data_IF_253990823654
#
_entry.id   IF_253990823654
#
_cell.length_a   1.000
_cell.length_b   1.000
_cell.length_c   1.000
_cell.angle_alpha   90.00
_cell.angle_beta   90.00
_cell.angle_gamma   90.00
#
_symmetry.space_group_name_H-M   'P 1'
#
loop_
_entity.id
_entity.type
_entity.pdbx_description
1 polymer ?
#
# COMPACT_ATOMS: atom_id res chain seq x y z
N UNK A 1 -10.94 14.08 11.02
CA UNK A 1 -11.65 13.65 9.47
C UNK A 1 -10.55 12.26 9.25
N UNK A 2 -11.27 11.50 8.99
CA UNK A 2 -10.46 10.01 8.57
C UNK A 2 -10.10 10.41 7.08
N UNK A 3 -8.88 10.40 6.27
CA UNK A 3 -7.98 11.01 4.98
C UNK A 3 -8.72 9.62 4.47
N UNK A 4 -9.06 9.95 3.58
CA UNK A 4 -9.70 8.97 2.46
C UNK A 4 -9.59 9.11 1.28
N UNK A 5 -9.31 8.03 0.22
CA UNK A 5 -9.12 8.25 -1.37
C UNK A 5 -9.25 6.91 -2.64
N UNK A 6 -8.79 6.96 -3.51
CA UNK A 6 -9.18 6.18 -4.48
C UNK A 6 -7.88 6.18 -5.75
N UNK A 7 -7.28 5.18 -5.77
CA UNK A 7 -6.24 5.29 -6.70
C UNK A 7 -5.71 4.38 -7.50
N UNK A 8 -4.48 3.74 -7.79
CA UNK A 8 -4.25 3.09 -8.63
C UNK A 8 -3.32 2.33 -7.30
N UNK A 9 -3.04 1.05 -7.34
CA UNK A 9 -1.82 -0.05 -6.49
C UNK A 9 -1.25 -1.30 -7.02
N UNK A 10 0.10 -0.51 -6.88
CA UNK A 10 0.53 -2.06 -6.98
C UNK A 10 1.74 -2.98 -6.04
N UNK A 11 2.62 -3.69 -6.56
CA UNK A 11 3.47 -4.14 -5.12
C UNK A 11 4.71 -4.27 -5.60
N UNK A 12 5.93 -4.09 -4.38
CA UNK A 12 7.19 -4.47 -4.78
C UNK A 12 7.83 -5.84 -3.39
N UNK A 13 8.78 -6.08 -3.79
CA UNK A 13 9.57 -7.82 -3.58
C UNK A 13 10.71 -7.06 -3.05
N UNK A 14 11.37 -6.84 -3.87
CA UNK A 14 13.13 -6.21 -3.24
C UNK A 14 13.36 -6.05 -2.17
N UNK A 15 14.46 -6.69 -1.76
CA UNK A 15 14.90 -6.43 -0.55
C UNK A 15 15.70 -4.81 -0.36
N UNK A 16 15.27 -3.64 0.28
CA UNK A 16 15.56 -2.36 0.31
C UNK A 16 15.49 -2.10 2.31
N UNK A 17 16.14 -0.99 2.16
CA UNK A 17 16.46 -0.21 2.79
C UNK A 17 14.69 1.03 3.09
N UNK A 18 13.70 0.54 3.82
CA UNK A 18 12.66 2.10 4.07
C UNK A 18 12.67 2.85 4.22
N UNK A 19 12.03 4.19 3.74
CA UNK A 19 12.20 5.39 4.26
C UNK A 19 12.08 5.53 5.75
N UNK A 20 11.55 4.24 6.74
CA UNK A 20 11.29 4.39 7.92
C UNK A 20 12.85 3.83 8.42
N UNK A 21 13.38 3.58 7.53
CA UNK A 21 14.67 2.95 8.28
C UNK A 21 14.85 1.40 8.40
N UNK A 22 13.56 0.53 8.53
CA UNK A 22 13.66 -0.42 8.85
C UNK A 22 13.89 -1.20 7.20
N UNK A 23 14.49 -2.49 7.50
CA UNK A 23 14.75 -3.50 6.32
C UNK A 23 13.17 -4.11 5.47
N UNK A 24 12.97 -3.60 4.24
CA UNK A 24 11.89 -4.00 3.99
C UNK A 24 11.66 -5.65 4.03
N UNK A 25 10.46 -6.34 4.28
CA UNK A 25 9.59 -7.07 4.20
C UNK A 25 8.81 -7.65 3.45
N UNK A 26 8.68 -8.04 2.39
CA UNK A 26 7.60 -8.50 1.35
C UNK A 26 6.25 -9.19 1.79
N UNK A 27 6.66 -10.33 2.97
CA UNK A 27 5.87 -11.04 3.90
C UNK A 27 4.78 -10.25 4.86
N UNK A 28 5.50 -8.86 5.02
CA UNK A 28 5.00 -8.05 6.25
C UNK A 28 3.39 -7.39 5.37
N UNK A 29 2.52 -7.04 6.10
CA UNK A 29 1.73 -5.99 5.68
C UNK A 29 1.95 -4.40 5.81
N UNK A 30 2.80 -4.13 4.78
CA UNK A 30 2.78 -2.63 5.07
C UNK A 30 3.06 -1.98 3.39
N UNK A 31 3.18 -0.77 3.35
CA UNK A 31 2.71 0.01 2.13
C UNK A 31 3.84 1.15 2.16
N UNK A 32 3.99 1.43 0.78
CA UNK A 32 4.56 3.05 0.66
C UNK A 32 3.61 3.76 0.35
N UNK A 33 3.59 5.26 0.60
CA UNK A 33 2.98 6.46 -0.04
C UNK A 33 3.88 7.34 0.42
N UNK A 34 3.21 8.48 -0.62
CA UNK A 34 4.21 9.78 -0.68
C UNK A 34 3.78 10.79 0.71
N UNK A 35 2.44 11.26 0.73
CA UNK A 35 2.29 12.16 1.88
C UNK A 35 1.63 11.27 3.17
N UNK A 36 1.16 10.63 3.64
CA UNK A 36 0.38 9.42 4.83
C UNK A 36 1.81 9.25 5.98
N UNK A 37 1.35 10.00 6.99
CA UNK A 37 2.39 9.87 7.72
C UNK A 37 2.83 8.54 8.24
N UNK A 38 4.28 8.40 8.92
CA UNK A 38 4.75 6.72 8.81
C UNK A 38 3.88 6.40 9.84
N UNK A 39 4.05 5.27 9.80
CA UNK A 39 3.34 4.40 11.05
C UNK A 39 1.82 4.03 11.14
N UNK A 40 1.41 5.43 10.11
CA UNK A 40 -0.19 5.40 10.17
C UNK A 40 -0.28 3.59 9.71
N UNK A 41 -2.08 3.47 10.25
CA UNK A 41 -2.42 2.31 9.77
C UNK A 41 -3.35 2.58 8.50
N UNK A 42 -3.44 1.50 7.72
CA UNK A 42 -4.11 2.39 6.74
C UNK A 42 -5.30 0.94 5.84
N UNK A 43 -6.37 1.22 6.16
CA UNK A 43 -7.32 0.17 5.50
C UNK A 43 -7.23 0.17 3.67
N UNK A 44 -7.05 -0.74 3.21
CA UNK A 44 -7.22 -0.91 1.62
C UNK A 44 -7.85 -1.84 1.21
N UNK A 45 -8.46 -1.38 0.21
CA UNK A 45 -9.89 -2.07 -0.15
C UNK A 45 -9.76 -2.33 -1.80
N UNK A 46 -10.10 -3.54 -2.45
CA UNK A 46 -9.83 -3.73 -3.77
C UNK A 46 -11.77 -3.57 -4.68
N UNK A 47 -12.42 -2.74 -4.27
CA UNK A 47 -13.64 -2.58 -4.64
C UNK A 47 -14.69 -4.08 -5.63
N UNK A 48 -13.38 -4.51 -6.88
CA UNK A 48 -13.82 -5.15 -7.36
C UNK A 48 -14.28 -6.45 -6.85
N UNK A 49 -13.26 -6.93 -5.89
CA UNK A 49 -13.43 -8.05 -5.12
C UNK A 49 -14.25 -7.66 -3.54
N UNK A 50 -14.34 -6.60 -3.19
CA UNK A 50 -14.73 -6.30 -1.50
C UNK A 50 -13.60 -6.67 -0.84
N UNK A 51 -12.72 -7.51 -1.26
CA UNK A 51 -11.63 -7.90 -0.04
C UNK A 51 -10.75 -6.84 0.02
N UNK A 52 -10.24 -6.30 1.90
CA UNK A 52 -9.94 -5.31 2.39
C UNK A 52 -8.27 -5.79 3.24
N UNK A 53 -7.45 -5.14 3.58
CA UNK A 53 -6.16 -5.24 4.25
C UNK A 53 -5.50 -4.25 4.97
N UNK A 54 -5.60 -4.27 6.11
CA UNK A 54 -5.06 -3.19 6.69
C UNK A 54 -3.49 -3.31 6.75
N UNK A 55 -2.79 -2.14 6.43
CA UNK A 55 -1.47 -1.70 6.51
C UNK A 55 -0.55 -0.61 6.95
N UNK A 56 0.52 -0.74 7.41
CA UNK A 56 0.98 0.03 7.90
C UNK A 56 2.38 0.91 6.75
N UNK A 57 1.79 2.28 6.79
CA UNK A 57 2.85 2.90 5.89
C UNK A 57 4.52 3.08 6.68
N UNK A 58 4.93 2.35 6.02
CA UNK A 58 6.44 2.56 6.33
C UNK A 58 7.55 2.39 5.55
N UNK A 59 7.06 3.14 4.20
CA UNK A 59 8.00 3.72 3.45
C UNK A 59 7.60 4.87 2.69
N UNK A 60 7.93 5.39 1.22
CA UNK A 60 7.77 6.72 0.54
C UNK A 60 7.84 6.52 -0.96
N UNK A 61 7.33 7.26 -1.70
CA UNK A 61 6.70 6.49 -3.09
C UNK A 61 5.10 6.12 -3.42
N UNK A 62 4.89 5.55 -4.09
CA UNK A 62 5.29 5.77 -5.67
C UNK A 62 5.49 7.04 -6.43
N UNK A 63 6.90 7.66 -6.93
CA UNK A 63 7.48 8.87 -7.49
C UNK A 63 6.85 9.08 -8.85
N UNK A 64 6.64 7.56 -9.70
CA UNK A 64 6.31 7.54 -10.80
C UNK A 64 4.68 7.92 -11.08
N UNK A 65 4.56 8.22 -12.63
CA UNK A 65 3.68 9.00 -13.06
C UNK A 65 2.15 8.01 -13.60
N UNK A 66 0.98 8.10 -13.34
CA UNK A 66 0.45 6.49 -14.02
C UNK A 66 -0.63 6.53 -12.97
N UNK A 67 -1.49 7.11 -11.63
CA UNK A 67 -2.03 7.49 -10.96
C UNK A 67 -1.39 6.53 -10.03
N UNK A 68 -0.18 5.88 -9.95
CA UNK A 68 -0.24 5.20 -8.64
C UNK A 68 0.06 6.13 -7.13
N UNK A 69 -0.39 5.28 -6.30
CA UNK A 69 -0.42 6.20 -4.39
C UNK A 69 -0.12 5.52 -4.13
N UNK A 70 -0.16 3.91 -4.14
CA UNK A 70 -0.03 3.33 -2.95
C UNK A 70 1.22 2.14 -3.85
N UNK A 71 2.14 1.23 -3.13
CA UNK A 71 2.83 0.54 -3.37
C UNK A 71 2.52 -0.63 -1.83
N UNK A 72 1.80 -1.45 -2.36
CA UNK A 72 1.72 -2.71 -1.61
C UNK A 72 3.22 -3.95 -1.20
N UNK A 73 3.27 -4.11 -0.43
CA UNK A 73 4.52 -5.10 0.33
C UNK A 73 3.42 -6.66 -1.00
N UNK A 74 3.71 -7.36 -1.59
CA UNK A 74 3.72 -8.58 -1.87
C UNK A 74 2.90 -9.47 -1.37
N UNK A 75 2.44 -9.50 -0.15
CA UNK A 75 2.07 -10.27 1.02
C UNK A 75 0.82 -8.83 0.96
N UNK A 76 0.45 -8.14 1.14
CA UNK A 76 -0.42 -6.59 1.41
C UNK A 76 -1.40 -7.24 0.33
N UNK A 77 -0.53 -7.31 -0.94
CA UNK A 77 -1.61 -6.99 -2.35
C UNK A 77 -2.40 -8.33 -2.72
N UNK A 78 -1.66 -9.68 -2.54
CA UNK A 78 -1.96 -11.11 -2.75
C UNK A 78 -3.22 -10.91 -1.41
N UNK A 79 -3.47 -10.48 -0.60
CA UNK A 79 -4.06 -10.36 0.49
C UNK A 79 -5.98 -10.21 0.24
N UNK A 80 -5.68 -8.80 -1.15
CA UNK A 80 -6.84 -8.11 -1.96
C UNK A 80 -7.14 -8.34 -3.56
N UNK A 81 -6.25 -9.07 -3.95
CA UNK A 81 -5.95 -8.71 -5.60
C UNK A 81 -4.90 -10.28 -5.59
N UNK A 82 -4.84 -10.66 -7.13
CA UNK A 82 -4.13 -11.50 -7.74
C UNK A 82 -2.75 -10.95 -8.23
N UNK A 83 -1.81 -11.49 -7.98
CA UNK A 83 -0.53 -10.21 -8.30
C UNK A 83 0.09 -10.83 -9.38
N UNK A 84 -0.45 -11.43 -10.41
CA UNK A 84 -0.65 -11.40 -11.69
C UNK A 84 -1.18 -9.97 -12.47
N UNK A 85 -1.98 -9.93 -11.76
CA UNK A 85 -2.91 -8.36 -12.35
C UNK A 85 -1.53 -6.99 -12.49
N UNK A 86 -0.48 -7.09 -11.23
CA UNK A 86 0.34 -6.04 -11.05
C UNK A 86 0.18 -5.03 -10.82
N UNK A 87 -1.21 -4.41 -11.43
CA UNK A 87 -1.51 -3.17 -11.05
C UNK A 87 -3.32 -2.95 -10.70
N UNK A 88 -3.99 -2.56 -9.84
CA UNK A 88 -5.27 -2.47 -9.60
C UNK A 88 -5.66 -1.42 -8.68
N UNK A 89 -7.00 -1.05 -8.91
CA UNK A 89 -7.32 0.07 -8.52
C UNK A 89 -8.19 0.16 -7.17
N UNK A 90 -7.82 0.50 -6.15
CA UNK A 90 -7.96 0.55 -4.88
C UNK A 90 -8.82 1.83 -4.17
N UNK A 91 -9.37 1.68 -2.95
CA UNK A 91 -9.90 2.62 -2.27
C UNK A 91 -8.76 2.48 -0.98
N UNK A 92 -9.40 3.97 -0.30
CA UNK A 92 -7.98 3.40 1.02
C UNK A 92 -8.82 4.23 2.04
N UNK A 93 -8.53 4.23 3.34
CA UNK A 93 -8.79 5.10 4.47
C UNK A 93 -7.80 5.14 5.53
N UNK A 94 -7.27 6.15 6.12
CA UNK A 94 -6.17 6.11 6.90
C UNK A 94 -7.13 5.73 8.51
N UNK A 95 -6.73 4.98 9.29
CA UNK A 95 -7.36 4.44 10.75
C UNK A 95 -7.05 5.53 11.72
N UNK A 96 -5.27 5.33 11.60
CA UNK A 96 -5.09 6.07 12.98
C UNK A 96 -3.52 6.68 12.54
N UNK A 97 -3.19 8.16 12.22
CA UNK A 97 -1.94 8.83 11.99
C UNK A 97 -1.73 10.16 12.96
#
# INVERSE_FOLDING_TARGET
MVSSGSCKAAYYQEEQTTASGERFNPNALTAAHRSIPMHSKVRVINPTSGKSVVVRINDRGPWGNGGLCLDLSRAAYDAIGDLHTGIMRVRYEVLDG
#
